data_IF_512354943357
#
_entry.id   IF_512354943357
#
_cell.length_a   1.000
_cell.length_b   1.000
_cell.length_c   1.000
_cell.angle_alpha   90.00
_cell.angle_beta   90.00
_cell.angle_gamma   90.00
#
_symmetry.space_group_name_H-M   'P 1'
#
loop_
_entity.id
_entity.type
_entity.pdbx_description
1 polymer ?
#
# COMPACT_ATOMS: atom_id res chain seq x y z
N UNK A 1 -18.40 -43.72 -1.49
CA UNK A 1 -17.89 -44.37 -3.35
C UNK A 1 -18.59 -42.38 -3.34
N UNK A 2 -17.21 -42.11 -4.30
CA UNK A 2 -16.44 -41.77 -5.26
C UNK A 2 -17.46 -41.76 -6.79
N UNK A 3 -16.86 -40.85 -7.81
CA UNK A 3 -15.03 -40.63 -8.31
C UNK A 3 -14.99 -39.14 -8.99
N UNK A 4 -13.67 -39.22 -8.43
CA UNK A 4 -13.33 -38.29 -9.18
C UNK A 4 -12.81 -38.44 -10.84
N UNK A 5 -12.74 -37.27 -11.50
CA UNK A 5 -11.95 -37.41 -12.55
C UNK A 5 -11.60 -35.86 -13.46
N UNK A 6 -10.15 -35.85 -13.35
CA UNK A 6 -9.35 -35.01 -14.01
C UNK A 6 -9.34 -35.51 -15.38
N UNK A 7 -9.00 -34.15 -16.15
CA UNK A 7 -8.75 -34.03 -17.85
C UNK A 7 -7.16 -33.37 -17.84
N UNK A 8 -6.41 -33.69 -18.38
CA UNK A 8 -5.03 -33.13 -18.80
C UNK A 8 -4.49 -33.91 -20.14
N UNK A 9 -4.66 -33.13 -21.69
CA UNK A 9 -3.99 -33.58 -22.26
C UNK A 9 -3.42 -32.19 -23.45
N UNK A 10 -2.89 -31.33 -23.22
CA UNK A 10 -1.22 -31.88 -24.55
C UNK A 10 -2.09 -32.23 -25.92
N UNK A 11 -1.37 -31.70 -26.90
CA UNK A 11 -0.24 -32.06 -27.54
C UNK A 11 -0.48 -30.68 -28.99
N UNK A 12 0.58 -29.72 -29.15
CA UNK A 12 1.34 -29.54 -30.30
C UNK A 12 1.31 -29.72 -31.85
N UNK A 13 1.52 -28.90 -32.36
CA UNK A 13 2.13 -29.13 -33.37
C UNK A 13 3.03 -27.88 -33.92
N UNK A 14 4.32 -28.26 -33.88
CA UNK A 14 5.45 -27.23 -34.21
C UNK A 14 5.40 -26.90 -36.34
N UNK A 15 5.92 -26.07 -36.65
CA UNK A 15 6.54 -26.08 -37.72
C UNK A 15 8.21 -25.36 -37.91
N UNK A 16 9.40 -25.64 -37.35
CA UNK A 16 10.42 -24.75 -37.69
C UNK A 16 10.56 -25.21 -39.18
N UNK A 17 11.37 -24.10 -40.44
CA UNK A 17 12.63 -24.74 -40.66
C UNK A 17 13.53 -23.38 -41.19
N UNK A 18 14.49 -23.56 -40.93
CA UNK A 18 15.87 -23.40 -40.86
C UNK A 18 16.10 -23.44 -43.03
N UNK A 19 16.98 -22.66 -43.45
CA UNK A 19 18.90 -23.00 -43.43
C UNK A 19 18.85 -21.68 -44.54
N UNK A 20 19.70 -21.15 -44.62
CA UNK A 20 21.62 -21.37 -45.02
C UNK A 20 21.36 -20.69 -46.57
N UNK A 21 22.84 -20.18 -47.23
CA UNK A 21 23.83 -19.30 -46.75
C UNK A 21 24.14 -18.80 -48.13
N UNK A 22 25.12 -17.54 -48.02
CA UNK A 22 25.76 -17.28 -48.51
C UNK A 22 25.24 -16.52 -50.81
N UNK A 23 26.32 -15.80 -50.77
CA UNK A 23 27.25 -14.43 -50.50
C UNK A 23 27.88 -14.28 -51.76
N UNK A 24 28.27 -12.74 -51.84
CA UNK A 24 29.14 -12.04 -53.05
C UNK A 24 29.01 -10.90 -52.99
N UNK A 25 29.68 -9.84 -52.70
CA UNK A 25 31.34 -9.57 -52.91
C UNK A 25 31.41 -8.35 -52.68
N UNK A 26 32.38 -7.49 -51.54
CA UNK A 26 33.42 -6.36 -52.27
C UNK A 26 32.26 -5.00 -52.56
N UNK A 27 32.88 -3.52 -51.99
CA UNK A 27 34.43 -3.37 -51.82
C UNK A 27 34.48 -2.07 -51.32
N UNK A 28 35.22 -2.32 -50.47
CA UNK A 28 36.35 -0.93 -49.71
C UNK A 28 35.75 0.62 -49.79
N UNK A 29 35.78 1.28 -48.87
CA UNK A 29 36.70 1.92 -48.47
C UNK A 29 37.30 2.68 -47.04
N UNK A 30 37.87 3.39 -46.86
CA UNK A 30 38.99 2.99 -45.27
C UNK A 30 38.46 4.85 -44.99
N UNK A 31 38.67 5.01 -44.01
CA UNK A 31 39.69 5.86 -42.84
C UNK A 31 39.74 5.80 -41.75
N UNK A 32 40.91 5.75 -40.97
CA UNK A 32 40.72 6.04 -40.02
C UNK A 32 40.58 6.72 -38.75
N UNK A 33 40.30 6.55 -36.88
CA UNK A 33 41.55 7.44 -36.26
C UNK A 33 40.52 7.00 -34.73
N UNK A 34 41.82 6.90 -34.35
CA UNK A 34 41.56 6.85 -32.40
C UNK A 34 41.08 7.91 -31.50
N UNK A 35 41.02 7.63 -30.51
CA UNK A 35 41.04 8.10 -28.87
C UNK A 35 39.78 8.08 -28.35
N UNK A 36 39.30 8.16 -27.35
CA UNK A 36 40.10 8.02 -25.90
C UNK A 36 38.93 9.09 -25.27
N UNK A 37 38.70 7.90 -23.60
CA UNK A 37 38.37 9.15 -22.60
C UNK A 37 37.49 10.20 -22.56
N UNK A 38 36.16 9.53 -21.70
CA UNK A 38 35.91 9.86 -19.74
C UNK A 38 34.66 9.84 -19.71
N UNK A 39 34.16 8.41 -18.69
CA UNK A 39 32.95 8.49 -18.13
C UNK A 39 32.88 9.13 -16.91
N UNK A 40 32.30 10.13 -16.79
CA UNK A 40 32.10 11.41 -15.46
C UNK A 40 31.19 10.32 -15.07
N UNK A 41 31.59 9.85 -13.60
CA UNK A 41 30.12 9.11 -12.80
C UNK A 41 30.12 10.33 -12.24
N UNK A 42 28.64 10.80 -12.30
CA UNK A 42 27.90 11.65 -11.67
C UNK A 42 27.41 11.28 -10.40
N UNK A 43 27.96 11.33 -8.95
CA UNK A 43 27.45 10.54 -7.83
C UNK A 43 26.84 11.83 -7.38
N UNK A 44 25.43 11.77 -7.59
CA UNK A 44 24.82 12.21 -6.95
C UNK A 44 24.35 12.22 -5.17
N UNK A 45 25.19 12.83 -5.04
CA UNK A 45 24.75 12.83 -3.11
C UNK A 45 23.75 13.82 -3.13
N UNK A 46 22.66 12.97 -2.60
CA UNK A 46 21.69 13.68 -2.27
C UNK A 46 21.71 13.67 -0.81
N UNK A 47 21.57 15.18 -0.57
CA UNK A 47 21.47 15.84 0.97
C UNK A 47 20.43 15.21 1.32
N UNK A 48 19.96 14.47 2.10
CA UNK A 48 19.08 14.31 3.06
C UNK A 48 18.88 15.72 3.99
N UNK A 49 17.77 16.67 3.77
CA UNK A 49 17.26 17.79 4.62
C UNK A 49 17.11 17.30 5.47
N UNK A 50 17.65 17.45 6.72
CA UNK A 50 17.27 17.32 8.33
C UNK A 50 16.45 18.30 8.69
N UNK A 51 14.69 17.60 8.14
CA UNK A 51 13.84 18.75 9.08
C UNK A 51 14.28 18.11 10.50
N UNK A 52 14.45 19.36 10.98
CA UNK A 52 14.13 19.60 12.47
C UNK A 52 12.61 19.25 12.75
N UNK A 53 12.19 18.19 12.89
CA UNK A 53 10.84 18.05 13.37
C UNK A 53 10.49 18.56 14.48
N UNK A 54 9.85 19.36 14.90
CA UNK A 54 9.70 20.30 16.29
C UNK A 54 8.24 19.51 16.40
N UNK A 55 7.82 18.90 15.90
CA UNK A 55 6.42 18.26 16.59
C UNK A 55 6.54 17.50 17.19
N UNK A 56 5.32 17.51 17.83
CA UNK A 56 5.14 17.01 19.08
C UNK A 56 4.92 15.01 18.85
N UNK A 57 5.84 14.29 19.55
CA UNK A 57 5.60 12.69 19.06
C UNK A 57 3.75 12.40 19.53
N UNK A 58 3.86 11.19 18.93
CA UNK A 58 2.40 11.24 18.87
C UNK A 58 2.06 9.74 20.14
N UNK A 59 1.30 9.51 21.06
CA UNK A 59 1.50 8.72 22.23
C UNK A 59 0.24 7.90 22.18
N UNK A 60 0.53 6.75 21.91
CA UNK A 60 -1.30 5.90 22.06
C UNK A 60 -2.15 6.23 23.23
N UNK A 61 -1.49 6.78 24.33
CA UNK A 61 -2.36 7.31 25.32
C UNK A 61 -3.02 8.16 25.19
N UNK A 62 -2.83 9.11 24.27
CA UNK A 62 -3.17 10.43 24.58
C UNK A 62 -4.01 10.57 22.71
N UNK A 63 -3.89 9.43 21.93
CA UNK A 63 -4.35 9.11 20.79
C UNK A 63 -5.81 9.77 20.51
N UNK A 64 -5.73 11.04 19.93
CA UNK A 64 -7.38 11.25 19.36
C UNK A 64 -7.72 10.23 18.50
N UNK A 65 -9.07 9.93 18.65
CA UNK A 65 -9.89 9.04 17.55
C UNK A 65 -9.51 9.04 15.86
N UNK A 66 -9.16 10.81 15.67
CA UNK A 66 -9.08 10.67 14.38
C UNK A 66 -7.87 11.12 14.26
N UNK A 67 -6.62 10.74 14.91
CA UNK A 67 -5.69 10.51 14.71
C UNK A 67 -5.32 9.40 14.63
N UNK A 68 -5.90 8.59 15.39
CA UNK A 68 -5.83 6.92 15.45
C UNK A 68 -6.48 6.32 14.01
N UNK A 69 -7.27 6.79 13.53
CA UNK A 69 -7.46 6.55 12.08
C UNK A 69 -6.93 7.73 10.93
N UNK A 70 -6.44 8.06 10.94
CA UNK A 70 -5.19 9.07 10.06
C UNK A 70 -3.99 8.39 10.34
N UNK A 71 -3.29 8.26 11.66
CA UNK A 71 -2.10 7.38 11.57
C UNK A 71 -2.23 5.53 11.01
N UNK A 72 -3.06 4.83 10.96
CA UNK A 72 -3.59 3.82 10.84
C UNK A 72 -3.79 3.38 9.44
N UNK A 73 -4.64 4.97 8.68
CA UNK A 73 -4.16 4.95 7.16
C UNK A 73 -2.90 5.16 6.68
N UNK A 74 -1.74 5.83 7.24
CA UNK A 74 -1.03 6.31 7.01
C UNK A 74 0.16 5.27 7.09
N UNK A 75 0.15 4.65 8.37
CA UNK A 75 0.62 2.93 8.54
C UNK A 75 0.26 1.96 7.27
N UNK A 76 -0.70 1.63 7.21
CA UNK A 76 -0.98 0.82 6.03
C UNK A 76 -0.72 1.33 4.70
N UNK A 77 -0.78 2.49 4.58
CA UNK A 77 -0.48 3.06 2.91
C UNK A 77 1.26 2.96 2.55
N UNK A 78 2.15 3.02 3.98
CA UNK A 78 3.59 2.82 3.99
C UNK A 78 3.96 1.90 4.10
N UNK A 79 3.75 1.07 5.32
CA UNK A 79 4.58 -0.26 5.62
C UNK A 79 3.89 -1.56 4.95
N UNK A 80 2.13 -1.30 5.41
CA UNK A 80 1.75 -2.31 5.31
C UNK A 80 1.39 -3.23 3.59
N UNK A 81 1.65 -2.52 2.78
CA UNK A 81 1.43 -1.71 1.28
C UNK A 81 0.14 -2.83 0.67
N UNK A 82 -0.58 -2.14 1.19
CA UNK A 82 -1.67 -2.58 0.58
C UNK A 82 -2.33 -1.58 -0.07
N UNK A 83 -2.57 -1.95 -1.57
CA UNK A 83 -3.05 -0.90 -2.45
C UNK A 83 -3.84 -0.24 -1.68
N UNK A 84 -5.41 -0.96 -2.02
CA UNK A 84 -6.45 -0.01 -1.49
C UNK A 84 -6.24 1.19 -0.17
N UNK A 85 -5.32 1.05 0.59
CA UNK A 85 -4.55 1.62 1.51
C UNK A 85 -3.80 2.86 1.25
N UNK A 86 -3.21 2.89 0.20
CA UNK A 86 -2.62 3.59 -0.74
C UNK A 86 -2.84 4.65 -1.29
N UNK A 87 -4.03 3.97 -2.20
CA UNK A 87 -5.15 5.29 -2.73
C UNK A 87 -5.70 5.53 -1.87
N UNK A 88 -6.23 5.61 -0.96
CA UNK A 88 -7.03 6.37 0.16
C UNK A 88 -6.13 7.44 0.92
N UNK A 89 -4.74 6.90 1.12
CA UNK A 89 -4.07 7.47 1.89
C UNK A 89 -3.34 8.91 0.69
N UNK A 90 -3.06 8.99 -0.72
CA UNK A 90 -3.02 9.87 -1.69
C UNK A 90 -3.95 10.71 -1.48
N UNK A 91 -5.73 10.04 -1.43
CA UNK A 91 -6.40 11.31 -2.03
C UNK A 91 -6.57 12.01 -0.20
N UNK A 92 -6.38 11.41 0.69
CA UNK A 92 -6.44 12.03 2.10
C UNK A 92 -5.45 12.97 2.05
N UNK A 93 -4.11 12.83 1.70
CA UNK A 93 -3.33 13.79 1.78
C UNK A 93 -3.66 15.07 0.49
N UNK A 94 -4.17 14.73 -0.47
CA UNK A 94 -4.82 15.29 -1.75
C UNK A 94 -5.33 16.60 -1.34
N UNK A 95 -6.44 16.04 -0.45
CA UNK A 95 -7.71 16.54 0.03
C UNK A 95 -7.77 17.46 1.70
N UNK A 96 -6.22 17.25 1.90
CA UNK A 96 -5.99 17.15 3.50
C UNK A 96 -6.96 16.80 4.67
N UNK A 97 -7.67 15.88 3.84
CA UNK A 97 -8.94 15.71 4.83
C UNK A 97 -8.80 13.84 4.62
N UNK A 98 -9.40 13.33 5.72
CA UNK A 98 -10.10 12.10 5.77
C UNK A 98 -11.19 11.46 6.27
N UNK A 99 -12.44 10.63 5.33
CA UNK A 99 -13.70 10.66 5.98
C UNK A 99 -13.73 8.91 6.49
N UNK A 100 -14.21 9.09 7.38
CA UNK A 100 -14.10 7.86 8.23
C UNK A 100 -15.89 7.71 8.51
N UNK A 101 -15.98 6.15 8.10
CA UNK A 101 -17.58 5.39 8.64
C UNK A 101 -17.72 4.39 9.71
N UNK A 102 -18.15 4.75 10.47
CA UNK A 102 -18.55 3.42 11.41
C UNK A 102 -19.54 2.35 10.95
N UNK A 103 -19.26 1.64 10.41
CA UNK A 103 -19.84 0.31 10.59
C UNK A 103 -20.16 -1.01 11.55
N UNK A 104 -21.31 -0.72 12.26
CA UNK A 104 -21.64 -1.92 13.35
C UNK A 104 -21.85 -3.14 12.42
N UNK A 105 -21.16 -3.76 12.07
CA UNK A 105 -21.18 -5.27 11.75
C UNK A 105 -22.42 -6.68 13.02
N UNK A 106 -22.23 -7.48 12.29
CA UNK A 106 -23.24 -8.46 12.58
C UNK A 106 -22.14 -9.43 13.63
N UNK A 107 -22.64 -10.39 14.92
CA UNK A 107 -21.56 -11.40 15.35
C UNK A 107 -21.10 -12.13 14.49
N UNK A 108 -22.07 -12.58 13.42
CA UNK A 108 -21.11 -13.62 12.57
C UNK A 108 -19.85 -13.07 11.26
N UNK A 109 -19.72 -11.64 11.46
CA UNK A 109 -19.06 -10.59 10.96
C UNK A 109 -18.10 -10.52 11.69
N UNK A 110 -18.12 -10.44 12.82
CA UNK A 110 -17.11 -10.55 14.01
C UNK A 110 -16.25 -11.24 14.43
N UNK A 111 -14.69 -11.41 14.29
CA UNK A 111 -14.20 -12.11 14.78
C UNK A 111 -14.15 -12.05 16.79
N UNK A 112 -13.60 -12.90 17.61
CA UNK A 112 -13.50 -13.58 19.00
C UNK A 112 -12.58 -12.16 19.94
N UNK A 113 -11.81 -11.86 19.19
CA UNK A 113 -10.82 -10.80 19.78
C UNK A 113 -10.86 -9.53 19.01
N UNK A 114 -11.97 -9.04 18.19
CA UNK A 114 -12.46 -7.94 17.42
C UNK A 114 -13.69 -7.08 18.28
N UNK A 115 -13.33 -5.60 18.06
CA UNK A 115 -14.91 -5.05 18.41
C UNK A 115 -15.64 -5.33 16.81
N UNK A 116 -17.14 -5.37 16.90
CA UNK A 116 -17.96 -5.45 16.34
C UNK A 116 -18.39 -3.92 14.92
N UNK A 117 -16.91 -3.27 14.95
CA UNK A 117 -17.36 -2.15 14.54
C UNK A 117 -16.30 -2.09 13.29
N UNK A 118 -16.28 -1.80 12.09
CA UNK A 118 -15.29 -1.77 10.93
C UNK A 118 -15.63 -0.14 11.08
N UNK A 119 -13.81 0.23 11.29
CA UNK A 119 -13.95 1.49 10.54
C UNK A 119 -13.22 1.67 9.13
N UNK A 120 -14.40 2.36 8.59
CA UNK A 120 -14.16 2.38 6.90
C UNK A 120 -13.00 4.14 6.61
N UNK A 121 -12.13 3.80 6.17
CA UNK A 121 -11.35 4.93 6.02
C UNK A 121 -11.39 5.18 4.30
N UNK A 122 -11.97 6.54 3.74
CA UNK A 122 -12.22 7.50 2.76
C UNK A 122 -13.11 6.82 2.38
N UNK A 123 -14.41 6.26 2.86
CA UNK A 123 -15.52 5.89 2.26
C UNK A 123 -16.23 6.93 1.51
N UNK A 124 -16.38 6.06 0.36
CA UNK A 124 -16.94 6.69 -1.34
C UNK A 124 -15.89 7.75 -2.07
N UNK A 125 -14.58 7.98 -1.77
CA UNK A 125 -14.12 9.09 -2.17
C UNK A 125 -13.02 7.93 -3.52
N UNK A 126 -12.90 6.67 -3.29
CA UNK A 126 -12.69 5.93 -4.39
C UNK A 126 -14.05 4.43 -4.40
N UNK A 127 -13.66 3.85 -5.59
CA UNK A 127 -15.11 2.76 -5.55
C UNK A 127 -14.24 1.16 -4.70
N UNK A 128 -13.69 1.22 -3.78
CA UNK A 128 -13.05 0.35 -3.32
C UNK A 128 -12.53 1.08 -1.95
N UNK A 129 -13.22 0.44 -0.64
CA UNK A 129 -12.80 0.96 0.45
C UNK A 129 -12.09 -0.02 1.40
N UNK A 130 -10.94 0.27 2.43
CA UNK A 130 -10.28 -0.33 3.28
C UNK A 130 -10.48 0.57 4.65
N UNK A 131 -10.28 -0.75 5.63
CA UNK A 131 -11.10 -0.23 6.78
C UNK A 131 -10.10 -0.76 8.20
N UNK A 132 -10.19 -0.75 9.30
CA UNK A 132 -9.66 -1.19 10.12
C UNK A 132 -10.84 -1.64 11.47
N UNK A 133 -10.18 -2.81 12.33
CA UNK A 133 -10.85 -2.73 13.31
C UNK A 133 -10.26 -2.95 14.65
N UNK A 134 -10.60 -2.67 16.00
CA UNK A 134 -9.56 -2.37 17.08
C UNK A 134 -10.03 -3.55 17.79
N UNK A 135 -8.80 -4.30 18.20
CA UNK A 135 -9.05 -5.79 19.12
C UNK A 135 -8.65 -5.20 20.67
N UNK A 136 -8.38 -5.93 21.02
CA UNK A 136 -8.22 -6.04 22.80
C UNK A 136 -6.82 -5.72 22.87
N UNK A 137 -6.06 -5.62 23.54
CA UNK A 137 -4.69 -5.22 23.77
C UNK A 137 -4.17 -4.06 22.85
N UNK A 138 -4.88 -3.20 21.96
CA UNK A 138 -4.45 -2.67 21.13
C UNK A 138 -4.49 -2.88 19.99
N UNK A 139 -4.63 -4.00 19.89
CA UNK A 139 -4.46 -4.85 18.19
C UNK A 139 -5.36 -4.06 17.32
N UNK A 140 -4.88 -4.04 16.00
CA UNK A 140 -5.69 -3.20 15.11
C UNK A 140 -5.47 -4.18 13.76
N UNK A 141 -6.58 -4.68 13.76
CA UNK A 141 -6.79 -5.64 11.95
C UNK A 141 -7.00 -4.40 10.86
N UNK A 142 -6.24 -5.08 9.91
CA UNK A 142 -6.45 -4.44 8.55
C UNK A 142 -7.79 -5.16 7.55
N UNK A 143 -8.79 -4.30 7.08
CA UNK A 143 -9.43 -4.82 5.96
C UNK A 143 -9.01 -4.05 4.89
N UNK A 144 -9.59 -5.07 3.60
CA UNK A 144 -9.67 -4.72 2.70
C UNK A 144 -11.33 -5.09 1.76
N UNK A 145 -11.47 -4.50 1.18
CA UNK A 145 -12.70 -4.71 0.28
C UNK A 145 -12.34 -5.78 -0.63
N UNK A 146 -13.55 -6.74 -0.64
CA UNK A 146 -13.03 -7.85 -1.60
C UNK A 146 -13.72 -7.42 -2.91
N UNK A 147 -12.37 -7.85 -4.27
CA UNK A 147 -12.95 -7.25 -5.56
C UNK A 147 -14.39 -8.18 -6.09
N UNK A 148 -15.50 -7.76 -6.22
CA UNK A 148 -16.60 -8.37 -6.89
C UNK A 148 -17.30 -9.08 -6.20
N UNK A 149 -17.19 -9.05 -4.91
CA UNK A 149 -18.27 -9.30 -4.15
C UNK A 149 -18.40 -8.06 -2.68
N UNK A 150 -19.73 -8.37 -2.58
CA UNK A 150 -20.11 -7.59 -0.94
C UNK A 150 -19.05 -8.27 0.53
N UNK A 151 -18.66 -7.38 0.92
CA UNK A 151 -17.62 -7.90 2.13
C UNK A 151 -15.91 -7.26 2.33
N UNK A 152 -15.76 -7.33 3.22
CA UNK A 152 -14.51 -7.42 3.81
C UNK A 152 -13.52 -8.54 4.23
N UNK A 153 -12.31 -8.58 4.01
CA UNK A 153 -11.57 -9.61 4.60
C UNK A 153 -10.16 -8.83 5.21
N UNK A 154 -10.07 -9.56 6.38
CA UNK A 154 -8.78 -9.52 6.99
C UNK A 154 -7.89 -9.67 6.61
N UNK A 155 -6.75 -8.82 6.50
CA UNK A 155 -5.54 -8.84 5.30
C UNK A 155 -4.09 -8.73 5.64
N UNK A 156 -4.05 -8.30 7.46
CA UNK A 156 -3.24 -7.81 8.13
C UNK A 156 -3.35 -7.69 9.67
N UNK A 157 -2.63 -7.82 10.61
CA UNK A 157 -2.48 -6.84 12.01
C UNK A 157 -1.23 -6.40 12.53
N UNK A 158 -1.48 -5.33 13.62
CA UNK A 158 -0.59 -5.22 14.10
C UNK A 158 -1.08 -4.55 15.79
N UNK A 159 -0.12 -3.49 15.85
CA UNK A 159 -0.65 -2.92 17.07
C UNK A 159 -0.40 -1.27 16.90
N UNK A 160 -1.21 -0.52 17.97
CA UNK A 160 -1.92 1.00 18.30
C UNK A 160 0.14 1.30 18.10
N UNK A 161 0.27 0.65 19.37
CA UNK A 161 2.03 0.90 19.52
C UNK A 161 3.38 0.88 18.57
N UNK A 162 2.85 -0.50 17.64
CA UNK A 162 4.25 -0.58 16.46
C UNK A 162 3.54 1.01 15.26
N UNK A 163 2.05 0.78 15.25
CA UNK A 163 2.09 1.92 14.45
C UNK A 163 2.55 3.55 14.90
N UNK A 164 2.45 3.93 15.76
CA UNK A 164 2.62 5.09 16.48
C UNK A 164 4.10 5.32 16.54
N UNK A 165 4.84 3.86 17.13
CA UNK A 165 6.38 3.82 16.78
C UNK A 165 6.53 4.47 15.67
N UNK A 166 6.28 3.42 14.25
CA UNK A 166 6.47 4.02 13.02
C UNK A 166 6.09 5.12 12.51
N UNK A 167 5.49 6.01 12.76
CA UNK A 167 4.57 7.37 13.06
C UNK A 167 6.02 8.72 13.40
N UNK A 168 5.97 7.99 14.69
CA UNK A 168 7.50 8.91 14.86
C UNK A 168 8.84 8.43 14.64
N UNK A 169 9.22 7.58 14.30
CA UNK A 169 10.84 7.27 13.82
C UNK A 169 10.82 7.69 12.65
N UNK A 170 9.93 7.74 11.45
CA UNK A 170 9.63 7.85 10.50
C UNK A 170 9.53 9.71 9.97
N UNK A 171 9.08 10.37 10.84
CA UNK A 171 8.73 11.70 10.67
C UNK A 171 7.95 11.94 9.71
N UNK A 172 6.66 11.24 10.35
CA UNK A 172 5.28 11.53 10.14
C UNK A 172 3.94 12.07 10.94
N UNK A 173 4.72 12.63 12.01
CA UNK A 173 3.62 13.34 13.12
C UNK A 173 2.58 14.32 12.29
N UNK A 174 3.72 15.30 11.72
CA UNK A 174 2.50 16.38 11.09
C UNK A 174 1.92 16.33 9.62
N UNK A 175 1.96 14.99 8.96
CA UNK A 175 0.95 14.08 7.76
C UNK A 175 0.06 14.10 8.97
N UNK A 176 0.39 12.57 10.02
CA UNK A 176 -1.14 12.42 10.83
C UNK A 176 -1.76 13.40 11.19
N UNK A 177 -1.30 14.83 11.79
CA UNK A 177 -1.96 15.91 12.26
C UNK A 177 -2.82 16.85 11.17
N UNK A 178 -2.01 16.62 9.96
CA UNK A 178 -2.80 17.55 8.81
C UNK A 178 -4.00 16.96 8.72
N UNK A 179 -3.93 15.44 8.51
CA UNK A 179 -5.24 14.73 8.18
C UNK A 179 -6.12 14.38 8.93
N UNK A 180 -5.78 14.81 10.03
CA UNK A 180 -6.70 14.52 11.32
C UNK A 180 -7.24 15.23 11.70
N UNK A 181 -6.91 16.90 11.43
CA UNK A 181 -7.24 18.00 11.59
C UNK A 181 -8.45 18.10 11.26
N UNK A 182 -8.93 17.70 10.11
CA UNK A 182 -9.98 18.02 9.19
C UNK A 182 -10.66 16.71 8.71
N UNK A 183 -10.33 15.67 9.66
CA UNK A 183 -11.28 14.08 9.74
C UNK A 183 -12.16 14.33 10.15
N UNK A 184 -13.15 13.68 8.93
CA UNK A 184 -15.09 13.99 9.63
C UNK A 184 -15.17 12.32 9.68
N UNK A 185 -15.79 11.82 10.98
CA UNK A 185 -16.22 10.71 11.37
C UNK A 185 -17.91 11.17 11.26
N UNK A 186 -18.17 9.76 10.93
CA UNK A 186 -19.62 9.74 10.60
C UNK A 186 -20.13 8.24 10.73
N UNK A 187 -21.54 8.18 11.55
CA UNK A 187 -22.21 7.19 12.38
C UNK A 187 -21.48 6.94 13.92
N UNK A 188 -21.50 8.26 14.67
CA UNK A 188 -21.75 8.44 15.89
C UNK A 188 -23.39 8.61 16.36
#
# INVERSE_FOLDING_TARGET
MGYFKSNRQTENSRNNNSTVVQKDKSNSSEKSSSSNSNSYSESSSSSEKETSDNSEKLSVSTLTNKQNAASILVYGALKADVPLFKGNYELSLKNSQLYVSLVKLNDDETEADETPILYELAPGQMDSSCGYKLGRNREVYFYSQVKNTPGFSRIGATTQDEIVDYINSHHLVDKVNEIANNTVVNGE
#
